data_IF_490628785462
#
_entry.id   IF_490628785462
#
_cell.length_a   1.000
_cell.length_b   1.000
_cell.length_c   1.000
_cell.angle_alpha   90.00
_cell.angle_beta   90.00
_cell.angle_gamma   90.00
#
_symmetry.space_group_name_H-M   'P 1'
#
loop_
_entity.id
_entity.type
_entity.pdbx_description
1 polymer ?
#
# COMPACT_ATOMS: atom_id res chain seq x y z
N UNK A 1 3.94 36.76 -6.38
CA UNK A 1 4.78 36.19 -6.42
C UNK A 1 5.00 35.19 -5.16
N UNK A 2 5.30 34.01 -5.98
CA UNK A 2 5.29 32.37 -5.45
C UNK A 2 5.90 32.05 -4.46
N UNK A 3 5.98 32.12 -3.10
CA UNK A 3 7.26 31.75 -2.31
C UNK A 3 7.70 30.61 -2.29
N UNK A 4 8.23 29.68 -3.15
CA UNK A 4 8.67 28.47 -3.46
C UNK A 4 9.02 27.87 -2.00
N UNK A 5 8.99 27.91 -1.22
CA UNK A 5 9.78 27.54 0.36
C UNK A 5 9.52 25.72 0.05
N UNK A 6 10.21 25.10 -0.75
CA UNK A 6 10.34 23.66 -0.67
C UNK A 6 12.13 23.98 0.09
N UNK A 7 12.22 25.00 1.55
CA UNK A 7 13.71 24.31 1.87
C UNK A 7 13.46 23.58 3.01
N UNK A 8 14.57 22.50 2.43
CA UNK A 8 15.24 21.35 2.92
C UNK A 8 14.86 21.17 4.06
N UNK A 9 13.49 20.06 4.80
CA UNK A 9 14.05 19.99 6.28
C UNK A 9 14.83 18.81 6.12
N UNK A 10 15.80 18.96 7.03
CA UNK A 10 16.45 18.10 7.01
C UNK A 10 15.83 16.73 8.27
N UNK A 11 15.93 15.61 8.18
CA UNK A 11 15.64 14.51 8.66
C UNK A 11 15.91 15.29 10.30
N UNK A 12 15.08 15.18 11.05
CA UNK A 12 15.16 15.31 12.55
C UNK A 12 15.31 13.83 13.29
N UNK A 13 15.69 13.62 14.59
CA UNK A 13 15.66 12.60 15.45
C UNK A 13 14.24 11.97 15.23
N UNK A 14 12.98 12.43 15.42
CA UNK A 14 11.80 11.60 15.18
C UNK A 14 11.45 11.11 13.98
N UNK A 15 11.97 11.87 12.94
CA UNK A 15 11.52 11.43 11.76
C UNK A 15 12.34 10.22 11.33
N UNK A 16 13.93 10.44 11.83
CA UNK A 16 14.73 8.86 11.52
C UNK A 16 14.27 7.93 12.33
N UNK A 17 13.75 7.95 14.21
CA UNK A 17 12.92 7.11 14.34
C UNK A 17 11.69 6.66 13.88
N UNK A 18 10.76 7.30 13.44
CA UNK A 18 10.11 6.80 12.49
C UNK A 18 10.13 5.75 11.44
N UNK A 19 10.92 6.35 10.48
CA UNK A 19 11.72 5.70 9.23
C UNK A 19 12.18 4.37 9.52
N UNK A 20 12.72 3.70 11.12
CA UNK A 20 13.60 2.88 11.95
C UNK A 20 12.43 1.40 11.81
N UNK A 21 11.06 2.52 12.66
CA UNK A 21 10.11 1.73 13.12
C UNK A 21 9.43 0.54 12.39
N UNK A 22 9.16 1.48 11.22
CA UNK A 22 8.02 1.34 10.14
C UNK A 22 8.56 1.23 8.91
N UNK A 23 9.52 1.73 8.06
CA UNK A 23 10.05 1.70 6.71
C UNK A 23 10.19 0.38 6.34
N UNK A 24 10.65 -0.73 6.80
CA UNK A 24 10.04 -2.27 6.30
C UNK A 24 8.64 -2.46 5.83
N UNK A 25 7.71 -1.93 6.31
CA UNK A 25 6.26 -2.05 6.11
C UNK A 25 5.66 -1.19 5.48
N UNK A 26 6.30 0.02 4.76
CA UNK A 26 5.82 1.15 3.53
C UNK A 26 5.17 0.59 2.67
N UNK A 27 5.80 -0.83 1.58
CA UNK A 27 5.11 -0.76 0.79
C UNK A 27 3.90 -2.06 0.21
N UNK A 28 3.86 -2.35 1.59
CA UNK A 28 2.56 -3.28 1.85
C UNK A 28 1.42 -2.81 2.57
N UNK A 29 2.02 -1.85 2.89
CA UNK A 29 0.99 -0.82 3.83
C UNK A 29 0.42 0.21 2.63
N UNK A 30 1.04 0.76 1.75
CA UNK A 30 0.87 1.46 0.61
C UNK A 30 0.32 0.47 -0.66
N UNK A 31 -0.12 -0.57 -0.67
CA UNK A 31 -0.68 -1.90 -0.91
C UNK A 31 -0.06 -1.64 -2.77
N UNK A 32 1.50 -1.17 -2.89
CA UNK A 32 2.10 -1.20 -4.12
C UNK A 32 2.78 -2.75 -5.25
N UNK A 33 1.47 -3.36 -5.51
CA UNK A 33 1.49 -4.69 -5.23
C UNK A 33 1.76 -5.27 -6.81
N UNK A 34 1.76 -3.88 -7.94
CA UNK A 34 2.34 -4.59 -9.15
C UNK A 34 3.01 -2.88 -9.34
N UNK A 35 3.85 -3.01 -11.16
CA UNK A 35 4.68 -1.83 -11.81
C UNK A 35 4.02 -0.82 -11.53
N UNK A 36 2.44 -0.61 -12.40
CA UNK A 36 1.81 0.43 -12.82
C UNK A 36 1.53 1.69 -10.87
N UNK A 37 1.34 0.85 -10.12
CA UNK A 37 1.41 1.22 -8.41
C UNK A 37 2.81 1.71 -8.27
N UNK A 38 4.20 1.14 -8.29
CA UNK A 38 5.61 1.41 -7.95
C UNK A 38 5.28 2.14 -9.10
N UNK A 39 6.10 2.82 -10.08
CA UNK A 39 6.00 3.79 -10.78
C UNK A 39 5.50 5.11 -10.22
N UNK A 40 4.73 5.32 -9.50
CA UNK A 40 3.77 6.06 -8.92
C UNK A 40 5.07 6.75 -7.70
N UNK A 41 5.25 5.60 -7.50
CA UNK A 41 6.16 6.24 -5.86
C UNK A 41 7.82 6.46 -5.90
N UNK A 42 8.08 6.12 -7.12
CA UNK A 42 9.72 6.21 -7.49
C UNK A 42 10.01 7.74 -7.94
N UNK A 43 11.07 8.01 -7.47
CA UNK A 43 11.19 9.59 -7.35
C UNK A 43 12.53 9.93 -7.16
N UNK A 44 13.33 10.87 -7.50
CA UNK A 44 14.92 11.45 -7.17
C UNK A 44 14.63 11.31 -5.85
N UNK A 45 15.54 10.45 -4.69
CA UNK A 45 15.62 10.15 -3.41
C UNK A 45 16.88 10.53 -2.88
N UNK A 46 17.16 10.64 -2.11
CA UNK A 46 18.33 10.67 -1.17
C UNK A 46 18.29 9.34 -0.63
N UNK A 47 19.56 8.05 -0.83
CA UNK A 47 19.01 7.08 -0.44
C UNK A 47 19.51 7.04 1.31
N UNK A 48 19.15 6.16 1.97
CA UNK A 48 18.84 6.12 3.41
C UNK A 48 19.89 4.50 3.57
N UNK A 49 20.33 4.46 4.52
CA UNK A 49 21.21 3.48 4.99
C UNK A 49 19.81 2.88 5.84
N UNK A 50 19.45 1.60 5.68
CA UNK A 50 18.23 0.83 6.56
C UNK A 50 18.55 -0.26 6.03
N UNK A 51 19.74 -1.51 6.11
CA UNK A 51 19.92 -2.93 5.75
C UNK A 51 18.57 -3.88 6.30
N UNK A 52 18.30 -3.87 6.81
CA UNK A 52 17.01 -4.89 7.39
C UNK A 52 16.04 -4.11 6.77
N UNK A 53 15.16 -2.81 6.59
CA UNK A 53 14.43 -2.53 5.85
C UNK A 53 14.65 -2.64 4.40
N UNK A 54 16.04 -2.23 3.93
CA UNK A 54 15.93 -2.94 2.20
C UNK A 54 15.32 -3.90 1.85
N UNK A 55 15.97 -5.10 2.59
CA UNK A 55 15.60 -6.41 2.34
C UNK A 55 14.17 -7.15 2.29
N UNK A 56 13.45 -6.18 3.15
CA UNK A 56 12.14 -6.69 2.94
C UNK A 56 11.50 -5.87 1.98
N UNK A 57 11.82 -4.44 1.70
CA UNK A 57 11.32 -3.65 0.63
C UNK A 57 11.92 -4.67 -1.12
N UNK A 58 13.48 -4.78 -0.52
CA UNK A 58 13.66 -5.35 -2.16
C UNK A 58 12.71 -6.50 -2.53
N UNK A 59 12.64 -7.30 -1.42
CA UNK A 59 11.37 -8.74 -1.24
C UNK A 59 9.94 -8.47 -1.68
N UNK A 60 9.48 -6.85 -1.44
CA UNK A 60 8.33 -6.82 -1.99
C UNK A 60 8.38 -6.23 -3.16
N UNK A 61 9.12 -5.60 -3.56
CA UNK A 61 9.26 -4.97 -5.24
C UNK A 61 9.80 -6.80 -5.85
N UNK A 62 10.48 -7.20 -5.68
CA UNK A 62 10.44 -8.91 -6.75
C UNK A 62 9.11 -9.79 -6.53
N UNK A 63 8.72 -9.76 -5.69
CA UNK A 63 7.05 -10.20 -5.45
C UNK A 63 6.41 -9.30 -6.61
N UNK A 64 6.28 -7.92 -6.16
CA UNK A 64 5.47 -7.16 -7.62
C UNK A 64 6.07 -7.27 -8.86
N UNK A 65 7.06 -7.28 -9.05
CA UNK A 65 7.40 -7.76 -10.40
C UNK A 65 7.64 -8.76 -11.15
N UNK A 66 7.47 -10.03 -10.14
CA UNK A 66 7.14 -11.47 -10.16
C UNK A 66 5.43 -11.30 -10.85
N UNK A 67 4.70 -10.91 -10.09
CA UNK A 67 3.09 -10.73 -10.73
C UNK A 67 3.08 -10.01 -11.97
N UNK A 68 4.22 -8.84 -11.73
CA UNK A 68 3.81 -8.35 -13.44
C UNK A 68 4.36 -8.71 -14.56
N UNK A 69 5.24 -9.77 -13.97
CA UNK A 69 5.59 -10.60 -15.00
C UNK A 69 4.95 -11.87 -15.10
N UNK A 70 4.19 -12.47 -14.59
CA UNK A 70 3.16 -13.40 -14.70
C UNK A 70 2.31 -13.09 -14.94
N UNK A 71 1.69 -11.81 -15.65
CA UNK A 71 0.79 -11.26 -16.40
C UNK A 71 1.20 -10.91 -17.86
N UNK A 72 2.88 -10.49 -17.45
CA UNK A 72 3.43 -9.95 -19.32
C UNK A 72 3.17 -11.38 -19.85
N UNK A 73 3.78 -12.56 -19.12
CA UNK A 73 3.65 -14.12 -19.47
C UNK A 73 2.06 -14.21 -20.41
N UNK A 74 1.21 -14.01 -19.30
CA UNK A 74 -0.24 -14.67 -19.91
C UNK A 74 -0.61 -13.51 -21.46
N UNK A 75 -0.34 -12.14 -21.20
CA UNK A 75 -0.11 -10.81 -22.78
C UNK A 75 0.33 -11.39 -23.51
N UNK A 76 2.10 -11.60 -23.42
CA UNK A 76 3.04 -12.11 -24.70
C UNK A 76 2.12 -13.63 -25.16
N UNK A 77 1.55 -14.65 -24.70
CA UNK A 77 1.58 -15.93 -25.25
C UNK A 77 -0.17 -15.38 -25.84
N UNK A 78 -1.41 -14.20 -25.24
CA UNK A 78 -2.08 -14.29 -26.07
C UNK A 78 -1.66 -13.40 -27.23
N UNK A 79 -0.76 -12.39 -26.96
CA UNK A 79 -0.58 -11.44 -28.18
C UNK A 79 0.00 -12.45 -29.48
N UNK A 80 0.56 -13.40 -29.16
CA UNK A 80 1.00 -14.18 -30.40
C UNK A 80 -0.37 -14.85 -31.02
N UNK A 81 -1.54 -15.34 -30.34
CA UNK A 81 -2.43 -15.64 -31.40
C UNK A 81 -3.17 -14.82 -31.58
N UNK A 82 -3.09 -13.58 -31.44
CA UNK A 82 -3.58 -12.32 -32.29
C UNK A 82 -3.29 -11.92 -32.90
N UNK A 83 -1.78 -11.72 -33.17
CA UNK A 83 -0.99 -10.51 -34.23
C UNK A 83 -0.19 -11.66 -35.04
N UNK A 84 -0.95 -13.01 -34.85
CA UNK A 84 -0.78 -13.76 -35.96
C UNK A 84 0.60 -13.77 -36.80
N UNK A 85 1.68 -13.83 -35.72
CA UNK A 85 3.00 -14.53 -35.96
C UNK A 85 3.17 -15.90 -36.26
N UNK A 86 2.68 -16.14 -37.63
CA UNK A 86 2.63 -17.51 -38.15
C UNK A 86 3.85 -17.57 -39.25
N UNK A 87 4.56 -18.57 -38.94
CA UNK A 87 5.91 -19.62 -39.72
C UNK A 87 5.08 -20.12 -40.70
N UNK A 88 5.37 -19.37 -41.80
CA UNK A 88 4.93 -20.12 -43.02
C UNK A 88 5.53 -21.38 -43.39
N UNK A 89 4.85 -22.65 -42.78
CA UNK A 89 5.96 -24.18 -43.53
C UNK A 89 4.79 -25.01 -44.53
N UNK A 90 6.01 -25.81 -45.09
CA UNK A 90 5.68 -26.44 -46.15
C UNK A 90 5.65 -27.71 -45.45
N UNK A 91 4.76 -28.68 -45.66
CA UNK A 91 4.97 -30.35 -45.40
C UNK A 91 3.68 -31.11 -46.04
N UNK A 92 4.68 -32.81 -46.05
CA UNK A 92 3.23 -33.49 -46.01
C UNK A 92 2.21 -33.57 -45.60
N UNK A 93 2.45 -33.37 -44.25
CA UNK A 93 1.65 -33.59 -43.33
C UNK A 93 1.05 -31.97 -42.62
N UNK A 94 -0.57 -31.90 -42.73
CA UNK A 94 -0.92 -30.68 -41.68
C UNK A 94 -0.62 -30.26 -40.15
N UNK A 95 0.59 -29.72 -39.73
CA UNK A 95 0.96 -29.45 -38.64
C UNK A 95 0.35 -28.32 -37.36
N UNK A 96 -0.50 -27.41 -38.19
CA UNK A 96 -0.65 -26.23 -37.67
C UNK A 96 -2.42 -25.89 -38.72
N UNK A 97 -2.39 -24.45 -38.62
CA UNK A 97 -3.26 -24.07 -39.45
C UNK A 97 -3.42 -24.00 -41.00
N UNK A 98 -4.31 -24.83 -41.58
CA UNK A 98 -3.69 -24.91 -42.95
C UNK A 98 -3.74 -23.57 -44.04
N UNK A 99 -2.90 -22.88 -44.63
CA UNK A 99 -2.92 -21.90 -45.67
C UNK A 99 -3.13 -22.29 -47.07
N UNK A 100 -4.61 -22.65 -47.25
CA UNK A 100 -5.22 -22.91 -48.97
C UNK A 100 -4.85 -22.33 -49.78
N UNK A 101 -3.90 -20.68 -50.17
CA UNK A 101 -4.07 -19.87 -50.77
C UNK A 101 -2.88 -20.42 -51.32
N UNK A 102 -1.18 -20.68 -50.38
CA UNK A 102 -0.15 -21.24 -50.62
C UNK A 102 0.24 -22.31 -51.21
N UNK A 103 -0.51 -23.15 -50.25
CA UNK A 103 -1.12 -24.58 -50.63
C UNK A 103 -1.46 -24.73 -51.94
N UNK A 104 -1.93 -24.28 -52.75
CA UNK A 104 -1.95 -23.92 -53.90
C UNK A 104 -0.85 -24.16 -54.99
N UNK A 105 -0.37 -24.20 -54.60
CA UNK A 105 1.66 -23.67 -55.17
C UNK A 105 2.29 -24.83 -54.90
N UNK A 106 2.03 -25.46 -54.14
CA UNK A 106 3.23 -26.66 -53.56
C UNK A 106 2.43 -27.75 -53.88
N UNK A 107 0.91 -28.16 -54.31
CA UNK A 107 0.56 -29.35 -54.38
C UNK A 107 0.30 -29.84 -55.14
N UNK A 108 0.83 -31.37 -55.39
CA UNK A 108 0.44 -32.31 -54.77
C UNK A 108 1.60 -32.61 -53.35
N UNK A 109 2.05 -32.23 -53.93
CA UNK A 109 3.36 -32.81 -53.11
C UNK A 109 3.37 -32.04 -51.81
N UNK A 110 3.11 -31.00 -51.32
CA UNK A 110 3.11 -30.48 -50.10
C UNK A 110 2.13 -29.66 -49.68
N UNK A 111 1.63 -29.57 -48.45
CA UNK A 111 0.94 -28.60 -47.92
C UNK A 111 1.30 -27.08 -47.62
N UNK A 112 0.94 -26.06 -47.85
CA UNK A 112 1.54 -24.66 -46.69
C UNK A 112 0.52 -24.62 -44.99
N UNK A 113 1.10 -25.18 -43.98
CA UNK A 113 0.56 -24.26 -42.53
C UNK A 113 1.49 -23.66 -41.80
N UNK A 114 0.47 -22.43 -41.41
CA UNK A 114 0.76 -21.56 -40.72
C UNK A 114 0.56 -22.16 -38.76
N UNK A 115 2.27 -22.28 -38.14
CA UNK A 115 2.38 -22.48 -37.05
C UNK A 115 2.92 -21.25 -36.57
N UNK A 116 2.15 -21.32 -35.03
CA UNK A 116 1.97 -20.05 -34.40
C UNK A 116 4.17 -20.13 -33.88
N UNK A 117 4.57 -18.79 -34.46
CA UNK A 117 5.52 -18.71 -34.01
C UNK A 117 6.39 -18.46 -32.63
N UNK A 118 6.67 -20.04 -32.14
CA UNK A 118 7.33 -19.85 -30.90
C UNK A 118 8.76 -18.90 -30.73
N UNK A 119 9.90 -18.80 -31.60
CA UNK A 119 10.65 -18.26 -31.68
C UNK A 119 10.44 -16.73 -32.09
N UNK A 120 9.48 -16.15 -31.42
CA UNK A 120 9.34 -14.45 -31.06
C UNK A 120 10.54 -14.34 -30.22
N UNK A 121 11.34 -13.44 -31.04
CA UNK A 121 12.80 -12.83 -30.48
C UNK A 121 12.27 -12.18 -28.73
N UNK A 122 11.05 -11.51 -28.69
CA UNK A 122 10.08 -11.01 -27.60
C UNK A 122 10.07 -11.68 -26.35
N UNK A 123 9.84 -13.35 -27.08
CA UNK A 123 8.74 -13.99 -26.04
C UNK A 123 10.17 -15.07 -25.23
N UNK A 124 11.76 -15.12 -26.34
CA UNK A 124 12.56 -15.60 -25.74
C UNK A 124 13.20 -14.30 -24.69
N UNK A 125 13.27 -13.18 -25.09
CA UNK A 125 13.69 -11.91 -24.25
C UNK A 125 12.48 -11.72 -22.59
N UNK A 126 11.21 -12.40 -22.39
CA UNK A 126 10.78 -12.80 -21.34
C UNK A 126 10.73 -13.63 -20.82
N UNK A 127 11.37 -14.68 -21.19
CA UNK A 127 11.42 -16.39 -20.82
C UNK A 127 12.94 -15.44 -19.50
N UNK A 128 14.20 -14.79 -20.37
CA UNK A 128 15.11 -14.57 -19.52
C UNK A 128 14.28 -13.54 -18.52
N UNK A 129 13.67 -12.71 -18.52
CA UNK A 129 13.09 -12.00 -17.67
C UNK A 129 12.50 -12.55 -16.37
N UNK A 130 11.76 -13.63 -17.06
CA UNK A 130 11.18 -14.33 -15.96
C UNK A 130 12.14 -15.55 -15.18
N UNK A 131 13.09 -15.63 -15.64
CA UNK A 131 13.88 -16.62 -14.95
C UNK A 131 14.82 -16.21 -14.17
N UNK A 132 15.30 -14.68 -14.37
CA UNK A 132 15.87 -14.10 -13.50
C UNK A 132 14.91 -13.29 -12.47
N UNK A 133 14.02 -12.94 -12.69
CA UNK A 133 13.06 -12.74 -11.96
C UNK A 133 12.61 -13.60 -10.50
N UNK A 134 12.23 -14.97 -11.18
CA UNK A 134 12.13 -16.11 -10.29
C UNK A 134 13.10 -16.78 -9.62
N UNK A 135 14.31 -16.50 -9.70
CA UNK A 135 15.86 -16.73 -9.02
C UNK A 135 15.86 -15.75 -8.00
N UNK A 136 15.39 -14.37 -8.02
CA UNK A 136 15.62 -13.05 -7.05
C UNK A 136 14.50 -13.66 -6.32
N UNK A 137 13.31 -13.93 -6.33
CA UNK A 137 12.02 -13.78 -5.69
C UNK A 137 12.71 -14.87 -5.09
N UNK A 138 13.42 -16.07 -5.40
CA UNK A 138 13.30 -17.46 -4.29
C UNK A 138 14.08 -16.94 -3.22
N UNK A 139 15.29 -16.13 -3.38
CA UNK A 139 16.64 -16.25 -3.14
C UNK A 139 15.74 -15.23 -1.60
N UNK A 140 15.28 -14.15 -1.91
CA UNK A 140 14.30 -13.09 -1.51
C UNK A 140 12.97 -13.73 -0.41
N UNK A 141 12.66 -14.94 -0.45
CA UNK A 141 11.25 -15.29 0.26
C UNK A 141 11.11 -15.37 1.53
N UNK A 142 12.54 -15.49 2.04
CA UNK A 142 12.72 -14.92 3.30
C UNK A 142 12.23 -14.23 4.12
N UNK A 143 12.28 -13.00 3.32
CA UNK A 143 12.40 -11.44 3.93
C UNK A 143 10.73 -11.34 3.95
N UNK A 144 9.69 -12.14 2.91
CA UNK A 144 8.45 -12.24 3.14
C UNK A 144 7.70 -12.59 4.03
N UNK A 145 8.62 -12.79 5.16
CA UNK A 145 7.34 -13.56 6.13
C UNK A 145 7.45 -12.67 7.43
N UNK A 146 7.78 -11.43 7.34
CA UNK A 146 7.85 -10.74 8.26
C UNK A 146 6.15 -9.97 8.91
N UNK A 147 5.54 -10.32 10.15
CA UNK A 147 4.60 -10.11 10.81
C UNK A 147 4.67 -8.07 11.14
N UNK A 148 3.84 -7.77 10.81
CA UNK A 148 2.24 -7.98 10.93
C UNK A 148 1.85 -8.01 9.08
N UNK A 149 2.56 -7.48 8.17
CA UNK A 149 2.61 -7.70 6.90
C UNK A 149 3.19 -8.80 6.07
N UNK A 150 3.06 -9.45 6.32
CA UNK A 150 3.80 -11.26 5.77
C UNK A 150 2.93 -10.94 4.40
N UNK A 151 3.36 -11.14 3.12
CA UNK A 151 3.48 -11.51 2.08
C UNK A 151 4.16 -12.94 1.53
N UNK A 152 4.59 -13.99 2.52
CA UNK A 152 4.94 -14.97 2.18
C UNK A 152 4.24 -16.00 1.44
N UNK A 153 3.01 -16.22 1.68
CA UNK A 153 1.91 -16.77 1.21
C UNK A 153 1.91 -16.64 -0.73
N UNK A 154 1.08 -15.38 -0.89
CA UNK A 154 1.08 -14.59 -2.00
C UNK A 154 2.76 -14.82 -3.02
N UNK A 155 3.50 -14.52 -2.54
CA UNK A 155 4.98 -14.92 -3.06
C UNK A 155 5.15 -16.20 -3.45
N UNK A 156 5.09 -16.92 -2.28
CA UNK A 156 4.88 -18.64 -3.05
C UNK A 156 3.95 -18.67 -4.19
N UNK A 157 2.87 -18.69 -3.93
CA UNK A 157 1.39 -18.76 -5.00
C UNK A 157 2.28 -18.15 -6.30
N UNK A 158 2.72 -16.88 -6.54
CA UNK A 158 3.04 -16.29 -7.81
C UNK A 158 4.58 -17.18 -8.01
N UNK A 159 5.26 -17.58 -7.30
CA UNK A 159 6.36 -18.74 -7.32
C UNK A 159 6.12 -19.34 -8.20
N UNK A 160 5.10 -20.21 -7.71
CA UNK A 160 4.46 -21.61 -8.23
C UNK A 160 4.19 -21.06 -9.75
N UNK A 161 3.12 -20.26 -9.56
CA UNK A 161 2.67 -19.51 -11.30
C UNK A 161 3.69 -19.18 -12.35
N UNK A 162 4.73 -18.84 -11.62
CA UNK A 162 5.65 -18.27 -12.38
C UNK A 162 6.67 -19.28 -13.46
N UNK A 163 6.83 -20.74 -12.47
CA UNK A 163 7.49 -21.99 -12.43
C UNK A 163 7.06 -22.61 -13.99
N UNK A 164 5.66 -22.46 -13.16
CA UNK A 164 4.85 -23.67 -14.48
C UNK A 164 4.80 -22.25 -16.05
N UNK A 165 4.57 -21.29 -15.93
CA UNK A 165 4.29 -20.49 -16.68
C UNK A 165 5.68 -20.38 -17.85
N UNK A 166 6.63 -20.10 -17.10
CA UNK A 166 7.99 -20.08 -17.83
C UNK A 166 8.07 -21.64 -19.33
N UNK A 167 7.64 -22.85 -18.64
CA UNK A 167 7.38 -24.05 -19.26
C UNK A 167 6.74 -23.45 -20.85
N UNK A 168 6.09 -22.76 -20.93
CA UNK A 168 5.18 -22.17 -21.95
C UNK A 168 6.06 -21.32 -22.88
N UNK A 169 7.37 -20.95 -22.22
CA UNK A 169 8.43 -20.16 -23.07
C UNK A 169 9.30 -20.60 -23.79
N UNK A 170 10.21 -19.88 -24.76
CA UNK A 170 11.15 -20.33 -25.32
C UNK A 170 12.17 -20.63 -25.15
N UNK A 171 13.79 -20.93 -25.73
CA UNK A 171 14.56 -20.62 -24.83
C UNK A 171 15.01 -19.46 -24.86
N UNK A 172 15.67 -19.01 -23.25
CA UNK A 172 16.03 -17.47 -22.82
C UNK A 172 16.43 -16.93 -23.77
N UNK A 173 16.75 -15.39 -24.45
CA UNK A 173 18.16 -14.92 -25.05
C UNK A 173 18.02 -13.36 -23.85
N UNK A 174 18.95 -12.71 -24.21
CA UNK A 174 19.63 -11.75 -23.50
C UNK A 174 18.40 -10.53 -23.94
N UNK A 175 17.78 -9.94 -23.21
CA UNK A 175 16.50 -8.69 -23.40
C UNK A 175 17.24 -7.60 -24.19
N UNK A 176 17.21 -7.44 -25.72
CA UNK A 176 16.89 -6.30 -26.46
C UNK A 176 15.53 -5.28 -26.53
N UNK A 177 15.81 -4.38 -25.37
CA UNK A 177 14.16 -3.74 -25.38
C UNK A 177 14.03 -2.02 -25.85
N UNK A 178 13.55 -2.02 -26.80
CA UNK A 178 13.48 -1.17 -27.57
C UNK A 178 11.83 0.00 -27.33
N UNK A 179 12.06 1.18 -27.58
CA UNK A 179 10.19 2.13 -27.88
C UNK A 179 9.62 0.93 -28.41
N UNK A 180 10.14 0.15 -29.77
CA UNK A 180 9.08 -0.94 -30.36
C UNK A 180 8.32 -2.14 -29.95
N UNK A 181 9.34 -2.30 -28.68
CA UNK A 181 8.65 -3.15 -28.40
C UNK A 181 7.47 -3.18 -27.53
N UNK A 182 6.84 -4.73 -27.10
CA UNK A 182 5.41 -4.65 -26.77
C UNK A 182 5.37 -4.13 -25.38
N UNK A 183 4.18 -3.58 -25.05
CA UNK A 183 3.94 -3.10 -23.79
C UNK A 183 4.22 -4.35 -22.81
N UNK A 184 3.55 -5.44 -22.36
CA UNK A 184 4.03 -6.46 -21.83
C UNK A 184 5.43 -6.68 -21.28
N UNK A 185 6.11 -6.38 -23.11
CA UNK A 185 7.65 -6.69 -22.24
C UNK A 185 8.24 -5.35 -21.93
N UNK A 186 8.38 -3.61 -22.64
CA UNK A 186 8.56 -3.39 -21.36
C UNK A 186 8.10 -3.01 -20.21
N UNK A 187 6.83 -2.87 -19.71
CA UNK A 187 6.63 -3.24 -18.69
C UNK A 187 7.46 -4.12 -17.50
N UNK A 188 7.38 -5.40 -18.17
CA UNK A 188 8.04 -6.88 -17.12
C UNK A 188 9.34 -6.43 -17.12
N UNK A 189 10.25 -5.78 -18.20
CA UNK A 189 11.43 -5.80 -18.20
C UNK A 189 12.04 -4.20 -16.72
N UNK A 190 11.39 -3.33 -16.72
CA UNK A 190 10.75 -1.98 -16.14
C UNK A 190 10.65 -3.15 -14.43
N UNK A 191 9.94 -3.71 -14.58
CA UNK A 191 9.79 -4.30 -12.94
C UNK A 191 10.78 -5.02 -12.76
N UNK A 192 11.34 -6.26 -13.71
CA UNK A 192 12.87 -6.69 -12.65
C UNK A 192 13.54 -5.72 -12.31
N UNK A 193 14.26 -4.53 -13.25
CA UNK A 193 15.06 -3.60 -13.27
C UNK A 193 14.79 -2.62 -11.84
N UNK A 194 13.79 -2.50 -11.83
CA UNK A 194 13.16 -1.78 -10.11
C UNK A 194 13.77 -3.12 -8.98
N UNK A 195 13.17 -4.25 -9.31
CA UNK A 195 13.86 -4.99 -8.04
C UNK A 195 14.70 -5.49 -7.80
N UNK A 196 16.03 -5.24 -9.00
CA UNK A 196 17.38 -5.53 -8.71
C UNK A 196 17.97 -4.28 -7.89
N UNK A 197 17.20 -3.23 -8.37
CA UNK A 197 18.32 -1.85 -7.63
C UNK A 197 17.18 -1.16 -6.63
N UNK A 198 16.66 -1.60 -5.83
CA UNK A 198 15.97 -1.18 -4.65
C UNK A 198 16.29 0.03 -3.77
N UNK A 199 16.99 1.05 -4.16
CA UNK A 199 17.17 1.69 -2.91
C UNK A 199 15.92 2.65 -2.43
N UNK A 200 15.96 3.04 -0.83
CA UNK A 200 14.98 4.17 -0.53
C UNK A 200 15.39 5.21 0.34
N UNK A 201 14.36 6.09 0.20
CA UNK A 201 15.01 7.39 0.73
C UNK A 201 13.80 8.53 0.36
N UNK A 202 14.32 9.88 0.69
CA UNK A 202 13.34 10.78 0.56
C UNK A 202 13.76 11.68 -0.53
N UNK A 203 12.83 12.57 -0.98
CA UNK A 203 12.60 13.51 -2.43
C UNK A 203 13.80 14.16 -2.15
N UNK A 204 14.48 14.21 -3.14
CA UNK A 204 15.84 15.16 -3.53
C UNK A 204 15.72 15.69 -5.09
N UNK A 205 16.39 16.46 -5.10
CA UNK A 205 16.94 17.03 -6.22
C UNK A 205 17.56 16.63 -7.31
N UNK A 206 18.73 16.03 -6.82
CA UNK A 206 20.11 15.40 -7.42
C UNK A 206 20.02 14.22 -7.06
N UNK A 207 18.96 13.09 -6.40
CA UNK A 207 18.99 11.65 -6.48
C UNK A 207 19.09 11.05 -7.50
N UNK A 208 18.66 9.70 -7.26
CA UNK A 208 18.45 8.19 -8.05
C UNK A 208 16.94 8.03 -8.14
N UNK A 209 15.82 8.23 -9.03
CA UNK A 209 14.88 7.40 -8.84
C UNK A 209 15.05 5.91 -8.69
N UNK A 210 14.36 6.27 -6.85
CA UNK A 210 14.54 4.94 -6.16
C UNK A 210 13.32 5.32 -4.99
N UNK A 211 12.96 4.04 -4.03
CA UNK A 211 11.41 4.04 -3.41
C UNK A 211 11.58 5.66 -2.69
N UNK A 212 10.48 6.41 -3.08
CA UNK A 212 9.99 7.53 -1.47
C UNK A 212 9.35 7.34 -0.97
N UNK A 213 9.75 7.43 0.04
CA UNK A 213 8.83 7.64 1.20
C UNK A 213 8.45 9.00 1.55
N UNK A 214 7.48 8.76 1.93
CA UNK A 214 6.52 9.85 2.53
C UNK A 214 6.31 9.83 4.09
N UNK A 215 6.89 10.52 4.90
CA UNK A 215 7.01 10.67 6.05
C UNK A 215 5.39 10.51 6.75
N UNK A 216 4.70 10.83 6.58
CA UNK A 216 3.07 11.51 6.91
C UNK A 216 2.32 9.75 6.72
N UNK A 217 3.02 9.28 5.78
CA UNK A 217 2.45 7.66 5.91
C UNK A 217 3.18 6.80 6.12
N UNK A 218 4.13 6.86 7.21
CA UNK A 218 4.84 6.29 7.64
C UNK A 218 4.16 6.47 9.14
N UNK A 219 3.86 7.52 9.49
CA UNK A 219 3.09 7.90 11.05
C UNK A 219 1.75 7.09 10.93
N UNK A 220 0.85 7.24 9.88
CA UNK A 220 -0.22 6.44 9.79
C UNK A 220 0.20 4.97 10.04
N UNK A 221 1.28 4.77 9.01
CA UNK A 221 1.77 3.28 9.51
C UNK A 221 2.39 2.95 11.11
N UNK A 222 2.50 3.99 11.68
CA UNK A 222 2.53 3.23 13.27
C UNK A 222 2.29 3.07 14.20
N UNK A 223 1.06 4.29 13.81
CA UNK A 223 -0.27 4.04 14.34
C UNK A 223 -0.89 3.19 14.34
N UNK A 224 -1.43 3.07 13.25
CA UNK A 224 -1.87 1.09 13.18
C UNK A 224 -1.58 -0.01 13.67
N UNK A 225 0.71 -0.05 13.44
CA UNK A 225 1.21 -1.04 14.30
C UNK A 225 0.62 -0.83 15.82
N UNK A 226 0.47 0.13 16.73
CA UNK A 226 -0.03 0.13 17.89
C UNK A 226 -1.16 -0.38 18.12
N UNK A 227 -2.56 0.15 17.32
CA UNK A 227 -3.64 -0.10 17.03
C UNK A 227 -3.93 -1.44 16.91
N UNK A 228 -3.19 -2.07 16.25
CA UNK A 228 -3.08 -3.84 15.75
C UNK A 228 -2.90 -4.64 17.29
N UNK A 229 -1.41 -4.30 17.74
CA UNK A 229 -1.15 -4.57 18.83
C UNK A 229 -2.48 -4.54 20.14
N UNK A 230 -3.25 -3.72 20.33
CA UNK A 230 -3.98 -3.46 20.79
C UNK A 230 -5.24 -4.21 20.82
N UNK A 231 -5.35 -4.91 19.75
CA UNK A 231 -6.76 -5.59 18.92
C UNK A 231 -6.10 -7.03 19.19
N UNK A 232 -4.67 -7.22 19.11
CA UNK A 232 -4.23 -8.89 19.15
C UNK A 232 -4.37 -8.76 20.60
N UNK A 233 -4.23 -7.83 21.15
CA UNK A 233 -3.88 -8.34 22.94
C UNK A 233 -5.73 -8.45 23.40
N UNK A 234 -6.40 -8.13 22.87
CA UNK A 234 -8.04 -8.17 22.97
C UNK A 234 -8.22 -9.41 22.88
N UNK A 235 -7.35 -9.88 21.90
CA UNK A 235 -7.86 -11.61 21.78
C UNK A 235 -8.43 -11.72 20.09
N UNK A 236 -8.31 -10.70 19.45
CA UNK A 236 -8.77 -10.43 18.01
C UNK A 236 -7.75 -11.75 17.16
N UNK A 237 -7.63 -12.43 16.42
CA UNK A 237 -7.17 -12.92 15.69
C UNK A 237 -7.26 -12.30 13.99
N UNK A 238 -6.11 -11.32 14.17
CA UNK A 238 -6.08 -10.73 12.98
C UNK A 238 -5.71 -11.34 11.17
N UNK A 239 -6.41 -11.25 10.72
CA UNK A 239 -5.51 -12.20 9.42
C UNK A 239 -6.06 -10.87 8.22
N UNK A 240 -4.71 -10.61 7.78
CA UNK A 240 -4.93 -9.81 6.28
C UNK A 240 -5.68 -10.29 5.44
N UNK A 241 -6.60 -9.45 5.03
CA UNK A 241 -7.01 -9.54 2.86
C UNK A 241 -6.84 -8.66 2.31
N UNK A 242 -6.64 -8.59 0.87
CA UNK A 242 -6.59 -7.32 0.01
C UNK A 242 -7.59 -6.65 0.50
N UNK A 243 -6.14 -5.17 1.03
CA UNK A 243 -6.89 -4.23 1.27
C UNK A 243 -6.90 -3.46 2.52
N UNK A 244 -7.42 -4.93 3.35
CA UNK A 244 -7.63 -4.35 4.84
C UNK A 244 -7.43 -5.54 5.67
N UNK A 245 -7.57 -5.27 7.08
CA UNK A 245 -7.21 -6.93 7.93
C UNK A 245 -8.74 -6.83 8.86
N UNK A 246 -9.46 -8.19 8.47
CA UNK A 246 -10.39 -8.97 8.85
C UNK A 246 -9.78 -9.67 10.94
N UNK A 247 -10.81 -9.14 11.88
CA UNK A 247 -10.47 -9.86 12.82
C UNK A 247 -11.51 -10.61 13.52
N UNK A 248 -11.70 -11.59 14.11
CA UNK A 248 -12.87 -12.34 14.71
C UNK A 248 -12.17 -12.96 15.85
N UNK A 249 -13.10 -12.43 17.22
CA UNK A 249 -13.09 -13.21 18.62
C UNK A 249 -14.70 -13.79 18.48
N UNK A 250 -14.91 -14.76 18.84
CA UNK A 250 -16.09 -15.70 18.78
C UNK A 250 -17.17 -15.09 17.91
N UNK A 251 -18.19 -14.34 18.17
CA UNK A 251 -19.24 -14.11 16.67
C UNK A 251 -19.16 -12.37 16.91
N UNK A 252 -18.06 -11.88 17.11
CA UNK A 252 -17.57 -10.63 17.23
C UNK A 252 -16.95 -10.50 15.65
N UNK A 253 -17.23 -9.96 14.77
CA UNK A 253 -16.24 -9.96 14.05
C UNK A 253 -15.64 -7.99 13.65
N UNK A 254 -14.63 -7.72 13.47
CA UNK A 254 -13.84 -6.78 13.23
C UNK A 254 -13.10 -6.49 11.89
N UNK A 255 -13.78 -5.53 11.47
CA UNK A 255 -12.69 -4.78 10.49
C UNK A 255 -11.81 -3.62 10.78
N UNK A 256 -10.52 -3.69 10.21
CA UNK A 256 -9.60 -2.53 10.27
C UNK A 256 -9.14 -2.01 9.03
N UNK A 257 -10.14 -1.07 8.46
CA UNK A 257 -9.50 -0.29 7.14
C UNK A 257 -8.70 0.50 7.65
N UNK A 258 -8.02 0.65 6.24
CA UNK A 258 -6.62 1.91 5.73
C UNK A 258 -6.88 2.65 4.75
N UNK A 259 -6.75 4.26 5.01
CA UNK A 259 -7.41 4.63 3.54
C UNK A 259 -8.30 4.17 2.28
N UNK A 260 -9.44 3.62 3.54
CA UNK A 260 -10.92 3.66 2.39
C UNK A 260 -11.82 4.13 3.04
N UNK A 261 -12.75 4.25 2.61
CA UNK A 261 -13.63 4.78 3.03
C UNK A 261 -15.08 3.71 3.99
N UNK A 262 -15.08 4.23 4.51
CA UNK A 262 -16.15 3.06 5.52
C UNK A 262 -17.24 2.71 4.92
N UNK A 263 -17.62 3.47 3.88
CA UNK A 263 -18.76 3.19 3.21
C UNK A 263 -18.63 1.57 2.38
N UNK A 264 -17.19 1.43 1.89
CA UNK A 264 -17.15 0.25 1.42
C UNK A 264 -17.24 -1.12 2.24
N UNK A 265 -17.82 -0.98 3.50
CA UNK A 265 -18.35 -1.80 4.27
C UNK A 265 -19.71 -1.79 5.16
N UNK A 266 -20.76 -0.67 4.22
CA UNK A 266 -22.03 -0.73 4.29
C UNK A 266 -21.82 0.31 5.80
N UNK A 267 -21.09 1.25 6.08
CA UNK A 267 -21.46 1.98 6.73
C UNK A 267 -22.16 3.24 6.25
N UNK A 268 -23.30 3.77 6.84
CA UNK A 268 -24.08 5.18 6.04
C UNK A 268 -23.10 6.46 6.40
N UNK A 269 -22.90 7.02 5.54
CA UNK A 269 -22.65 8.28 5.11
C UNK A 269 -23.28 9.29 5.21
N UNK A 270 -22.91 10.57 5.41
CA UNK A 270 -24.19 12.17 5.48
C UNK A 270 -24.21 12.13 4.32
N UNK A 271 -23.66 11.94 3.12
CA UNK A 271 -23.85 12.59 1.75
C UNK A 271 -24.67 11.69 0.91
N UNK A 272 -25.71 11.68 0.39
CA UNK A 272 -26.52 11.01 -0.22
C UNK A 272 -26.18 11.35 -1.86
N UNK A 273 -26.49 12.67 -2.24
CA UNK A 273 -26.28 12.53 -3.58
C UNK A 273 -25.37 14.03 -3.68
N UNK A 274 -24.48 14.57 -4.83
CA UNK A 274 -24.18 15.63 -5.36
C UNK A 274 -25.27 16.39 -6.54
N UNK A 275 -25.49 17.10 -6.43
CA UNK A 275 -26.61 17.65 -7.89
C UNK A 275 -26.29 17.41 -9.33
N UNK A 276 -26.36 16.34 -9.91
CA UNK A 276 -26.32 16.15 -11.41
C UNK A 276 -25.12 15.41 -11.15
N UNK A 277 -24.92 14.64 -10.64
CA UNK A 277 -23.56 14.28 -10.89
C UNK A 277 -23.87 12.65 -10.63
N UNK A 278 -23.14 11.32 -10.75
CA UNK A 278 -23.02 10.07 -10.90
C UNK A 278 -22.48 9.79 -9.15
N UNK A 279 -23.03 8.86 -9.00
CA UNK A 279 -22.66 7.72 -7.41
C UNK A 279 -20.98 7.83 -7.82
N UNK A 280 -20.72 7.81 -8.72
CA UNK A 280 -18.91 7.91 -8.77
C UNK A 280 -17.94 8.83 -8.21
N UNK A 281 -18.63 10.17 -8.48
CA UNK A 281 -18.42 11.58 -8.27
C UNK A 281 -18.83 11.62 -6.68
N UNK A 282 -20.28 11.06 -6.41
CA UNK A 282 -20.93 11.10 -5.06
C UNK A 282 -19.60 10.65 -4.07
N UNK A 283 -18.95 9.55 -4.48
CA UNK A 283 -18.18 8.48 -3.62
C UNK A 283 -16.91 9.33 -3.08
N UNK A 284 -16.70 10.13 -4.81
CA UNK A 284 -14.89 10.82 -4.80
C UNK A 284 -15.25 12.02 -3.77
N UNK A 285 -16.45 12.64 -3.21
CA UNK A 285 -16.61 13.68 -2.42
C UNK A 285 -15.97 13.34 -0.86
N UNK A 286 -16.61 12.29 -0.27
CA UNK A 286 -16.60 11.41 0.82
C UNK A 286 -15.21 11.63 1.53
N UNK A 287 -15.62 11.60 2.89
CA UNK A 287 -14.01 11.71 3.74
C UNK A 287 -13.54 10.19 3.51
N UNK A 288 -12.39 10.38 3.58
CA UNK A 288 -11.31 9.42 3.75
C UNK A 288 -10.17 9.29 5.13
N UNK A 289 -11.01 8.65 5.74
CA UNK A 289 -9.87 8.48 7.33
C UNK A 289 -8.60 7.66 7.15
N UNK A 290 -7.83 8.08 7.80
CA UNK A 290 -6.13 7.43 7.77
C UNK A 290 -6.48 6.01 8.08
N UNK A 291 -7.72 5.80 9.20
CA UNK A 291 -7.84 4.01 9.59
C UNK A 291 -9.43 4.18 10.53
N UNK A 292 -9.87 3.22 10.27
CA UNK A 292 -11.36 2.99 10.98
C UNK A 292 -11.21 1.44 11.16
N UNK A 293 -11.97 1.20 12.46
CA UNK A 293 -12.12 0.41 13.58
C UNK A 293 -13.32 -0.47 13.54
N UNK A 294 -14.40 -1.21 12.78
CA UNK A 294 -15.59 -1.05 12.77
C UNK A 294 -15.63 -2.96 13.66
N UNK A 295 -16.04 -2.55 14.53
CA UNK A 295 -16.64 -3.96 15.50
C UNK A 295 -18.09 -4.28 14.94
N UNK A 296 -18.77 -5.25 14.62
CA UNK A 296 -20.16 -6.01 14.79
C UNK A 296 -20.27 -7.09 15.29
N UNK A 297 -21.18 -6.89 16.38
CA UNK A 297 -21.82 -8.09 17.02
C UNK A 297 -23.22 -8.06 16.32
N UNK A 298 -24.05 -9.09 16.84
CA UNK A 298 -25.29 -9.51 16.31
C UNK A 298 -26.39 -8.36 16.52
N UNK A 299 -26.13 -7.59 17.76
CA UNK A 299 -27.27 -6.64 17.56
C UNK A 299 -26.89 -5.39 17.49
N UNK A 300 -25.06 -4.94 17.86
CA UNK A 300 -24.71 -4.06 18.07
C UNK A 300 -23.29 -3.51 16.57
N UNK A 301 -23.45 -2.47 15.64
CA UNK A 301 -21.90 -1.79 15.32
C UNK A 301 -21.45 -0.77 15.80
N UNK A 302 -20.02 -0.86 16.30
CA UNK A 302 -19.05 0.01 16.99
C UNK A 302 -18.48 0.52 15.82
N UNK A 303 -18.03 2.03 15.58
CA UNK A 303 -17.00 2.75 14.87
C UNK A 303 -16.22 3.44 15.06
N UNK A 304 -14.95 3.29 15.26
CA UNK A 304 -13.84 4.14 15.51
C UNK A 304 -13.07 4.94 14.45
N UNK A 305 -13.24 5.88 14.28
CA UNK A 305 -12.11 6.64 13.19
C UNK A 305 -11.04 6.90 13.86
N UNK A 306 -9.93 6.79 12.97
CA UNK A 306 -8.43 7.35 13.70
C UNK A 306 -8.03 8.34 12.40
N UNK A 307 -8.11 9.23 12.66
CA UNK A 307 -7.09 10.48 11.65
C UNK A 307 -6.03 11.02 12.79
N UNK A 308 -4.67 10.39 11.37
CA UNK A 308 -3.32 10.62 11.73
C UNK A 308 -2.78 12.13 11.46
N UNK A 309 -2.09 13.13 12.70
CA UNK A 309 -1.36 14.08 12.04
C UNK A 309 0.10 13.94 12.32
N UNK A 310 1.04 13.55 11.70
CA UNK A 310 2.52 13.94 11.84
C UNK A 310 2.89 15.61 11.81
N UNK A 311 2.34 15.87 12.96
CA UNK A 311 2.52 17.72 12.90
C UNK A 311 3.18 17.87 14.15
N UNK A 312 3.72 18.94 14.58
CA UNK A 312 3.92 19.46 16.44
C UNK A 312 3.47 21.10 16.48
N UNK A 313 2.63 21.57 14.95
CA UNK A 313 2.38 22.58 14.78
C UNK A 313 1.17 22.49 15.51
N UNK A 314 0.65 23.60 16.33
CA UNK A 314 -0.67 23.96 16.76
C UNK A 314 -1.84 24.01 15.52
N UNK A 315 -1.56 24.87 14.42
CA UNK A 315 -2.24 25.10 13.51
C UNK A 315 -2.84 23.49 12.54
N UNK A 316 -2.01 22.79 12.40
CA UNK A 316 -2.42 21.38 11.69
C UNK A 316 -2.84 20.59 12.63
N UNK A 317 -2.75 20.51 14.19
CA UNK A 317 -3.44 19.58 14.92
C UNK A 317 -4.83 20.52 15.04
N UNK A 318 -5.39 21.73 15.09
CA UNK A 318 -6.34 22.30 14.97
C UNK A 318 -7.29 21.81 13.41
N UNK A 319 -6.54 21.83 13.16
CA UNK A 319 -7.47 21.63 11.36
C UNK A 319 -7.52 19.66 11.89
N UNK A 320 -6.55 19.47 12.33
CA UNK A 320 -7.09 17.90 12.52
C UNK A 320 -8.21 17.75 13.34
N UNK A 321 -8.33 18.14 14.59
CA UNK A 321 -9.71 18.22 15.54
C UNK A 321 -10.85 18.45 15.02
N UNK A 322 -11.34 19.76 13.80
CA UNK A 322 -12.29 19.78 13.17
C UNK A 322 -12.80 18.76 12.19
N UNK A 323 -11.37 18.18 11.74
CA UNK A 323 -11.52 16.95 10.63
C UNK A 323 -11.91 15.68 11.22
N UNK A 324 -11.66 15.78 12.85
CA UNK A 324 -11.56 14.49 13.71
C UNK A 324 -13.20 14.40 13.88
N UNK A 325 -14.11 15.76 14.21
CA UNK A 325 -14.99 16.60 14.75
C UNK A 325 -15.80 16.04 13.45
N UNK A 326 -15.70 16.49 11.93
CA UNK A 326 -16.77 16.09 10.88
C UNK A 326 -16.49 14.95 10.13
N UNK A 327 -15.52 13.79 10.57
CA UNK A 327 -15.84 12.37 10.01
C UNK A 327 -16.33 11.92 11.61
N UNK A 328 -16.92 12.49 12.92
CA UNK A 328 -17.76 11.59 13.93
C UNK A 328 -19.40 12.00 13.17
N UNK A 329 -19.22 13.35 12.29
CA UNK A 329 -20.75 13.80 11.85
C UNK A 329 -20.98 12.96 10.92
N UNK A 330 -20.41 12.86 9.59
CA UNK A 330 -20.32 12.07 8.86
C UNK A 330 -20.78 10.64 8.20
N UNK A 331 -19.78 9.86 9.41
CA UNK A 331 -19.78 8.37 9.26
C UNK A 331 -20.63 8.02 10.53
N UNK A 332 -21.39 9.17 10.84
CA UNK A 332 -22.32 8.73 12.49
C UNK A 332 -20.78 7.94 13.84
N UNK A 333 -19.54 7.90 13.45
CA UNK A 333 -18.79 7.12 14.26
C UNK A 333 -19.09 7.36 15.97
N UNK A 334 -19.17 6.14 16.30
CA UNK A 334 -19.18 6.01 18.24
C UNK A 334 -18.43 6.96 18.70
N UNK A 335 -16.75 7.20 18.40
CA UNK A 335 -15.48 7.80 18.47
C UNK A 335 -14.84 7.98 17.44
N UNK A 336 -14.25 9.25 17.68
CA UNK A 336 -13.14 9.86 16.24
C UNK A 336 -11.86 9.81 17.32
N UNK A 337 -10.73 9.63 17.15
CA UNK A 337 -9.56 9.83 17.49
C UNK A 337 -8.70 10.86 16.50
N UNK A 338 -8.39 11.87 17.12
CA UNK A 338 -7.12 12.37 16.34
C UNK A 338 -5.54 12.19 17.10
N UNK A 339 -4.60 11.45 16.29
CA UNK A 339 -3.70 10.75 16.58
C UNK A 339 -2.21 12.06 16.41
N UNK A 340 -1.64 11.88 17.41
CA UNK A 340 -0.61 12.82 16.63
C UNK A 340 0.64 13.18 17.95
N UNK A 341 1.85 13.28 17.50
CA UNK A 341 2.98 13.15 18.02
C UNK A 341 3.18 14.33 19.24
N UNK A 342 2.59 15.01 19.24
CA UNK A 342 2.78 15.94 20.42
C UNK A 342 2.69 17.56 19.61
N UNK A 343 2.84 18.61 20.49
CA UNK A 343 3.02 19.68 20.46
C UNK A 343 4.26 20.66 20.18
N UNK A 344 4.99 21.19 19.90
CA UNK A 344 5.74 22.17 19.83
C UNK A 344 5.41 23.72 19.10
N UNK A 345 6.93 24.36 20.23
CA UNK A 345 6.11 26.12 20.18
C UNK A 345 4.78 26.43 20.66
N UNK A 346 4.16 26.32 21.86
CA UNK A 346 2.98 26.70 22.04
C UNK A 346 2.46 28.20 22.30
N UNK A 347 2.74 28.81 21.20
CA UNK A 347 2.79 30.18 20.59
C UNK A 347 1.29 29.70 19.42
N UNK A 348 0.39 30.41 19.93
CA UNK A 348 -1.29 30.17 19.28
C UNK A 348 -0.90 32.12 18.30
N UNK A 349 -1.67 31.63 16.86
CA UNK A 349 -1.34 32.52 16.33
C UNK A 349 -2.56 33.54 16.24
N UNK A 350 -3.85 32.88 16.87
CA UNK A 350 -4.94 33.50 17.39
C UNK A 350 -5.87 32.52 17.59
N UNK A 351 -6.88 32.62 18.83
CA UNK A 351 -8.61 31.72 18.80
C UNK A 351 -8.01 30.76 18.94
N UNK A 352 -9.00 29.57 17.54
CA UNK A 352 -8.99 28.23 17.93
C UNK A 352 -7.63 27.01 18.41
N UNK A 353 -6.70 27.73 17.90
CA UNK A 353 -5.40 27.45 18.52
C UNK A 353 -4.81 27.39 19.55
N UNK A 354 -5.31 28.44 20.27
CA UNK A 354 -5.69 28.54 21.47
C UNK A 354 -5.76 27.63 22.29
N UNK A 355 -7.35 27.22 22.07
CA UNK A 355 -7.90 26.04 22.73
C UNK A 355 -7.37 24.56 22.44
N UNK A 356 -6.98 24.70 21.55
CA UNK A 356 -6.10 23.44 20.95
C UNK A 356 -4.91 23.22 21.79
N UNK A 357 -4.11 24.28 22.06
CA UNK A 357 -2.87 24.37 23.02
C UNK A 357 -3.22 24.42 24.35
N UNK A 358 -4.37 24.69 25.07
CA UNK A 358 -5.17 24.44 26.49
C UNK A 358 -5.57 23.55 27.01
N UNK A 359 -6.13 22.64 25.43
CA UNK A 359 -6.27 20.87 25.31
C UNK A 359 -5.36 20.20 25.52
N UNK A 360 -4.48 20.86 24.87
CA UNK A 360 -3.17 19.82 24.78
C UNK A 360 -2.63 20.02 26.32
N UNK A 361 -2.20 21.14 27.13
CA UNK A 361 -1.83 21.67 28.04
C UNK A 361 -2.46 20.27 29.09
N UNK A 362 -3.84 20.67 29.42
CA UNK A 362 -4.61 20.15 30.05
C UNK A 362 -4.56 18.36 30.30
N UNK A 363 -3.99 17.63 29.05
CA UNK A 363 -3.85 16.41 28.51
C UNK A 363 -2.70 16.10 29.04
N UNK A 364 -1.75 16.58 28.68
CA UNK A 364 -0.34 16.81 29.63
C UNK A 364 -0.26 16.72 30.81
N UNK A 365 -1.17 17.61 31.59
CA UNK A 365 -1.35 17.72 33.41
C UNK A 365 -1.75 16.38 33.71
N UNK A 366 -2.59 15.56 32.66
CA UNK A 366 -3.35 14.42 33.62
C UNK A 366 -2.28 13.45 33.93
N UNK A 367 -1.97 12.35 35.21
CA UNK A 367 -1.75 11.33 35.97
C UNK A 367 -2.49 10.63 35.75
N UNK A 368 -1.56 9.34 35.57
CA UNK A 368 -2.66 7.98 36.01
C UNK A 368 -1.20 7.15 36.59
N UNK A 369 -1.52 6.51 37.74
CA UNK A 369 -0.15 5.91 38.23
C UNK A 369 1.17 6.09 37.88
N UNK A 370 0.80 7.67 38.70
CA UNK A 370 2.37 8.56 38.19
C UNK A 370 2.89 8.46 36.62
N UNK A 371 2.32 8.04 35.63
CA UNK A 371 2.32 8.27 34.43
C UNK A 371 1.53 9.21 33.41
N UNK A 372 2.23 10.00 32.60
CA UNK A 372 1.43 10.70 31.68
C UNK A 372 0.38 10.11 31.01
N UNK A 373 -1.31 10.46 31.51
CA UNK A 373 -2.09 9.84 30.27
C UNK A 373 -2.12 9.69 28.47
N UNK A 374 -1.66 11.07 28.32
CA UNK A 374 -1.22 11.49 27.16
C UNK A 374 -2.35 11.49 26.44
N UNK A 375 -3.61 11.50 26.74
CA UNK A 375 -5.14 11.55 26.04
C UNK A 375 -6.13 12.53 26.56
N UNK A 376 -6.84 13.11 26.14
CA UNK A 376 -8.13 13.52 26.91
C UNK A 376 -9.50 13.47 25.60
N UNK A 377 -10.84 13.23 26.18
CA UNK A 377 -12.08 12.72 25.37
C UNK A 377 -12.93 14.29 25.51
N UNK A 378 -13.30 14.64 24.14
CA UNK A 378 -14.58 15.94 23.84
C UNK A 378 -15.74 14.88 23.98
N UNK A 379 -16.30 15.19 24.80
CA UNK A 379 -18.25 14.64 25.22
C UNK A 379 -18.73 15.62 24.05
N UNK A 380 -19.27 15.27 22.63
CA UNK A 380 -20.32 15.97 21.99
C UNK A 380 -21.39 15.84 22.84
N UNK A 381 -22.60 17.12 22.38
CA UNK A 381 -24.02 16.85 22.90
C UNK A 381 -24.84 15.65 23.27
N UNK A 382 -24.69 15.36 21.87
CA UNK A 382 -25.09 13.77 21.55
C UNK A 382 -24.82 12.55 22.39
N UNK A 383 -23.41 12.82 22.95
CA UNK A 383 -22.43 11.68 23.81
C UNK A 383 -21.68 11.14 22.58
N UNK A 384 -21.37 11.23 21.87
CA UNK A 384 -20.35 10.50 21.07
C UNK A 384 -19.18 11.51 21.28
N UNK A 385 -18.06 11.11 20.99
CA UNK A 385 -16.42 11.36 21.91
C UNK A 385 -15.89 11.37 20.28
N UNK A 386 -14.73 12.83 20.37
CA UNK A 386 -13.80 12.95 20.00
C UNK A 386 -12.63 12.83 21.42
N UNK A 387 -11.65 12.22 20.97
CA UNK A 387 -10.16 11.74 21.59
C UNK A 387 -9.26 12.59 20.67
N UNK A 388 -8.21 13.39 21.69
CA UNK A 388 -6.92 13.78 21.06
C UNK A 388 -6.29 12.81 21.93
N UNK A 389 -5.44 12.24 21.14
CA UNK A 389 -4.34 11.00 21.63
C UNK A 389 -2.63 11.48 21.38
N UNK A 390 -1.67 11.53 22.48
CA UNK A 390 -0.61 11.86 21.80
C UNK A 390 0.36 10.47 21.75
N UNK A 391 0.63 10.05 20.52
CA UNK A 391 1.57 9.00 20.05
C UNK A 391 2.76 9.62 19.63
N UNK A 392 3.90 9.51 20.24
CA UNK A 392 5.54 10.01 19.77
C UNK A 392 6.29 8.81 19.56
N UNK A 393 6.82 8.77 17.82
CA UNK A 393 7.68 7.79 17.91
C UNK A 393 8.91 7.77 18.89
N UNK A 394 9.27 9.02 19.31
CA UNK A 394 10.29 8.74 20.68
C UNK A 394 10.05 8.30 21.62
N UNK A 395 8.68 7.88 22.15
CA UNK A 395 8.26 7.14 23.20
C UNK A 395 8.49 6.30 22.79
N UNK A 396 8.57 5.04 24.49
CA UNK A 396 8.89 3.62 24.46
C UNK A 396 7.47 3.15 23.86
N UNK A 397 7.88 2.29 23.06
CA UNK A 397 6.35 1.86 21.82
C UNK A 397 5.45 1.21 23.02
N UNK A 398 6.26 0.83 24.61
CA UNK A 398 4.66 -0.03 25.59
C UNK A 398 4.07 1.28 25.90
N UNK A 399 4.82 2.53 26.31
CA UNK A 399 3.35 3.77 26.88
C UNK A 399 2.40 4.10 25.45
N UNK A 400 3.43 3.92 24.57
CA UNK A 400 2.39 4.44 23.00
C UNK A 400 0.94 3.57 23.04
N UNK A 401 1.24 2.03 22.86
CA UNK A 401 0.64 1.06 23.56
C UNK A 401 -0.57 1.18 24.29
N UNK A 402 0.11 1.06 25.59
CA UNK A 402 -1.13 1.19 27.15
C UNK A 402 -1.95 2.98 26.78
N UNK A 403 -1.66 3.83 26.53
CA UNK A 403 -2.53 5.03 25.52
C UNK A 403 -3.09 4.66 24.74
N UNK A 404 -3.04 3.70 23.92
CA UNK A 404 -4.29 3.74 22.88
C UNK A 404 -4.83 2.74 23.15
N UNK A 405 -4.47 1.55 23.80
CA UNK A 405 -5.33 0.24 24.48
C UNK A 405 -6.46 0.79 25.65
N UNK A 406 -5.98 1.98 26.07
CA UNK A 406 -6.75 2.56 27.77
C UNK A 406 -8.13 3.28 26.62
N UNK A 407 -7.73 3.90 25.49
CA UNK A 407 -8.57 4.98 24.58
C UNK A 407 -9.60 3.59 24.29
N UNK A 408 -9.22 2.41 23.25
CA UNK A 408 -9.98 2.12 22.15
C UNK A 408 -10.72 0.90 23.24
N UNK A 409 -10.14 0.81 24.65
CA UNK A 409 -10.84 -0.25 25.49
C UNK A 409 -12.06 0.61 26.10
N UNK A 410 -12.11 1.71 26.31
CA UNK A 410 -13.02 2.73 26.56
C UNK A 410 -13.93 2.33 25.49
N UNK A 411 -13.94 2.24 24.75
CA UNK A 411 -15.45 2.34 23.79
C UNK A 411 -15.72 1.06 23.16
N UNK A 412 -14.77 -0.04 22.74
CA UNK A 412 -15.43 -0.91 22.71
C UNK A 412 -14.96 -2.62 23.26
#
# INVERSE_FOLDING_TARGET
>A
MKGNQNQRKSLNARDKRLIELTSRFYLQYRGMDSFSKLSRILDKVDAMNLDDAQQVISAYLTYSALRTVNRAINSGLRDQWVRREYLSETGEDVSGILDVSRSLTTLPFNVAYLQPNLRSKELSFLAWIARETLRNAKDKLNYSAIEPFSFHHEMRREIKKAYERKKLLPEPSIPSIDENSPDWLRNSYRAYLISKRSKMGIKSRGGRKDVKIVISKLYELFVYMVVMKVLKEKGFTIKGKEGFMEGSLGNELLHLAFNVDPTSYGIKDLIESVDAMDEKFTKSVLGRPDLSIIKESESKRKLIIIECKYSLSPTYITEGRFKAMAYTYEFSSDATLLVFPGLLNRKAKQGEEESTIRIYEEMMKRKMNGQLVGWIDLKLRDGRKVYLVSIDPMEEMEENFERMKTVISSII
#
